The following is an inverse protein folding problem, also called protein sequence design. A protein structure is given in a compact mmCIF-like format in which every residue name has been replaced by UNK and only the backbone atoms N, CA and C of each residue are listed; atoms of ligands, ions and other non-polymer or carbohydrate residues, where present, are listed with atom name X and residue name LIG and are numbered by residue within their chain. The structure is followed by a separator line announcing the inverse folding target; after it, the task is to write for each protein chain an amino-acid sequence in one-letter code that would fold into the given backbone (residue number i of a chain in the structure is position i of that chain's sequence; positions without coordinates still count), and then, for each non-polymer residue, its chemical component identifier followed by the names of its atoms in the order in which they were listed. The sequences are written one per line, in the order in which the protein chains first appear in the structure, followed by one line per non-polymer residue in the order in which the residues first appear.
data_IF_495518398952
#
_entry.id   IF_495518398952
#
_cell.length_a   1.000
_cell.length_b   1.000
_cell.length_c   1.000
_cell.angle_alpha   90.00
_cell.angle_beta   90.00
_cell.angle_gamma   90.00
#
_symmetry.space_group_name_H-M   'P 1'
#
loop_
_entity.id
_entity.type
_entity.pdbx_description
1 polymer ?
#
# COMPACT_ATOMS: atom_id res chain seq x y z
N UNK A 1 -3.20 -28.89 -10.13
CA UNK A 1 -3.02 -27.76 -9.94
C UNK A 1 -3.78 -26.60 -9.36
N UNK A 2 -5.00 -26.27 -9.38
CA UNK A 2 -6.10 -25.35 -8.74
C UNK A 2 -5.48 -25.44 -7.20
N UNK A 3 -5.07 -25.91 -6.25
CA UNK A 3 -5.17 -25.97 -5.03
C UNK A 3 -4.59 -24.95 -4.33
N UNK A 4 -3.12 -24.10 -5.26
CA UNK A 4 -2.19 -23.35 -5.22
C UNK A 4 -2.95 -22.06 -5.79
N UNK A 5 -3.65 -21.47 -6.04
CA UNK A 5 -4.16 -20.52 -6.51
C UNK A 5 -4.89 -19.45 -5.49
N UNK A 6 -5.83 -19.99 -5.29
CA UNK A 6 -6.60 -19.56 -3.71
C UNK A 6 -5.33 -19.11 -2.93
N UNK A 7 -4.30 -19.55 -2.43
CA UNK A 7 -3.30 -19.27 -1.24
C UNK A 7 -2.51 -17.78 -1.40
N UNK A 8 -2.28 -17.27 -2.87
CA UNK A 8 -2.00 -15.66 -3.04
C UNK A 8 -3.49 -14.80 -2.77
N UNK A 9 -4.43 -14.85 -2.99
CA UNK A 9 -5.63 -14.22 -2.37
C UNK A 9 -5.80 -14.20 -0.93
N UNK A 10 -6.21 -15.69 -0.52
CA UNK A 10 -6.22 -15.51 0.83
C UNK A 10 -5.14 -15.20 1.73
N UNK A 11 -3.82 -15.31 1.54
CA UNK A 11 -2.30 -14.51 2.49
C UNK A 11 -2.80 -12.90 2.17
N UNK A 12 -2.94 -12.39 1.01
CA UNK A 12 -3.49 -10.84 1.13
C UNK A 12 -4.51 -10.66 1.45
N UNK A 13 -5.65 -10.99 1.51
CA UNK A 13 -6.89 -10.67 2.02
C UNK A 13 -6.73 -11.01 3.87
N UNK A 14 -5.87 -12.39 4.40
CA UNK A 14 -5.19 -12.24 6.07
C UNK A 14 -4.39 -10.91 5.97
N UNK A 15 -3.33 -10.41 5.42
CA UNK A 15 -2.34 -10.06 5.37
C UNK A 15 -3.02 -8.61 5.36
N UNK A 16 -3.93 -8.12 5.02
CA UNK A 16 -5.26 -6.96 4.65
C UNK A 16 -5.72 -6.90 6.50
N UNK A 17 -6.09 -8.12 6.60
CA UNK A 17 -7.11 -7.68 7.85
C UNK A 17 -6.05 -7.91 8.99
N UNK A 18 -4.64 -8.25 9.43
CA UNK A 18 -3.61 -8.31 10.08
C UNK A 18 -2.99 -7.46 10.18
N UNK A 19 -2.85 -6.14 9.44
CA UNK A 19 -1.78 -5.15 9.23
C UNK A 19 -2.46 -3.68 9.76
N UNK A 20 -3.49 -3.43 9.67
CA UNK A 20 -3.85 -2.04 10.27
C UNK A 20 -2.99 -1.66 10.99
N UNK A 21 -2.83 -2.65 12.78
CA UNK A 21 -1.84 -1.94 13.72
C UNK A 21 -0.69 -1.62 13.58
N UNK A 22 -0.30 -2.06 12.44
CA UNK A 22 0.88 -1.67 11.62
C UNK A 22 1.34 -0.52 11.75
N UNK A 23 0.36 0.29 10.71
CA UNK A 23 0.37 1.79 10.54
C UNK A 23 0.03 2.57 11.71
N UNK A 24 -0.63 2.20 12.38
CA UNK A 24 -1.03 2.83 13.69
C UNK A 24 -0.04 3.29 14.39
N UNK A 25 1.45 2.24 14.88
CA UNK A 25 2.00 2.33 15.56
C UNK A 25 3.26 2.88 14.78
N UNK A 26 3.57 2.40 13.64
CA UNK A 26 4.67 2.91 12.54
C UNK A 26 4.73 4.51 11.79
N UNK A 27 3.03 4.95 11.67
CA UNK A 27 3.12 5.68 10.63
C UNK A 27 2.74 5.18 9.63
N UNK A 28 1.25 5.29 8.77
CA UNK A 28 1.04 4.44 7.39
C UNK A 28 1.58 5.56 6.25
N UNK A 29 2.57 6.23 6.18
CA UNK A 29 3.53 6.84 5.15
C UNK A 29 4.38 6.07 4.80
N UNK A 30 4.93 5.79 6.03
CA UNK A 30 6.50 5.02 6.41
C UNK A 30 6.51 3.44 6.20
N UNK A 31 4.96 2.64 6.52
CA UNK A 31 4.59 1.70 6.13
C UNK A 31 4.29 1.12 4.56
N UNK A 32 3.29 2.29 3.87
CA UNK A 32 3.28 2.42 2.70
C UNK A 32 4.33 2.28 1.82
N UNK A 33 5.37 3.49 2.31
CA UNK A 33 6.99 3.62 1.41
C UNK A 33 7.57 2.35 1.49
N UNK A 34 7.75 1.50 2.62
CA UNK A 34 8.47 0.46 2.35
C UNK A 34 7.69 -0.63 2.32
N UNK A 35 6.32 -1.06 1.95
CA UNK A 35 5.67 -2.20 1.48
C UNK A 35 5.64 -1.89 -0.14
N UNK A 36 5.86 -0.37 -0.64
CA UNK A 36 6.30 -0.65 -1.97
C UNK A 36 7.54 -1.11 -2.40
N UNK A 37 8.30 -1.14 -1.72
CA UNK A 37 9.95 -1.16 -1.80
C UNK A 37 9.63 -2.77 -1.96
N UNK A 38 9.28 -3.51 -0.84
CA UNK A 38 8.92 -4.80 -0.78
C UNK A 38 8.18 -5.31 -2.23
N UNK A 39 7.22 -4.67 -2.89
CA UNK A 39 6.08 -5.04 -3.63
C UNK A 39 7.35 -5.16 -5.21
N UNK A 40 7.85 -4.09 -5.49
CA UNK A 40 9.21 -3.40 -6.03
C UNK A 40 10.16 -5.23 -6.07
N UNK A 41 10.80 -5.34 -4.87
CA UNK A 41 11.53 -6.28 -4.45
C UNK A 41 10.98 -8.16 -5.38
N UNK A 42 9.94 -7.74 -4.68
CA UNK A 42 9.16 -9.17 -5.21
C UNK A 42 8.84 -9.34 -6.73
N UNK A 43 8.56 -7.88 -7.19
CA UNK A 43 8.02 -8.37 -8.96
C UNK A 43 9.46 -8.24 -9.58
N UNK A 44 10.53 -7.54 -9.39
CA UNK A 44 12.16 -7.93 -9.80
C UNK A 44 12.32 -9.46 -8.86
N UNK A 45 12.51 -10.14 -8.03
CA UNK A 45 12.57 -11.75 -8.19
C UNK A 45 11.08 -12.37 -8.85
N UNK A 46 10.37 -12.22 -9.39
CA UNK A 46 9.51 -12.66 -10.05
C UNK A 46 10.02 -12.58 -11.36
N UNK A 47 10.64 -11.65 -11.88
CA UNK A 47 10.73 -11.67 -13.39
C UNK A 47 12.45 -12.13 -13.56
N UNK A 48 13.14 -12.08 -12.34
CA UNK A 48 14.56 -13.13 -12.19
C UNK A 48 13.91 -14.48 -12.18
N UNK A 49 13.00 -15.25 -11.01
CA UNK A 49 12.98 -16.52 -11.04
C UNK A 49 12.15 -17.24 -12.65
N UNK A 50 11.45 -16.22 -13.19
CA UNK A 50 11.14 -16.43 -14.65
C UNK A 50 12.23 -16.58 -15.64
N UNK A 51 12.89 -15.68 -15.75
CA UNK A 51 14.25 -16.01 -16.56
C UNK A 51 15.24 -16.69 -16.45
N UNK A 52 15.29 -17.70 -14.99
CA UNK A 52 15.95 -19.01 -14.79
C UNK A 52 15.10 -19.72 -14.87
N UNK A 53 13.87 -20.13 -15.34
CA UNK A 53 12.79 -20.93 -14.89
C UNK A 53 13.53 -22.21 -15.49
N UNK A 54 14.69 -23.08 -16.23
CA UNK A 54 15.02 -24.15 -16.88
C UNK A 54 15.88 -24.37 -15.45
N UNK A 55 15.99 -23.65 -14.47
CA UNK A 55 17.19 -24.17 -12.92
C UNK A 55 16.26 -24.69 -12.17
N UNK A 56 16.79 -25.96 -10.99
CA UNK A 56 15.90 -26.71 -10.42
C UNK A 56 15.62 -25.62 -9.41
N UNK A 57 14.06 -25.75 -9.27
CA UNK A 57 13.98 -24.49 -7.69
C UNK A 57 13.43 -23.33 -8.27
N UNK A 58 13.35 -22.90 -9.34
CA UNK A 58 13.18 -21.62 -9.88
C UNK A 58 11.44 -21.69 -10.02
N UNK A 59 10.91 -23.12 -9.94
CA UNK A 59 9.17 -22.84 -9.08
C UNK A 59 9.22 -21.80 -8.11
N UNK A 60 9.97 -22.98 -7.45
CA UNK A 60 9.47 -22.51 -5.82
C UNK A 60 10.00 -21.09 -5.47
N UNK A 61 10.74 -20.72 -5.99
CA UNK A 61 11.46 -19.10 -5.79
C UNK A 61 9.89 -18.30 -6.32
N UNK A 62 9.56 -18.50 -7.62
CA UNK A 62 8.70 -17.68 -8.49
C UNK A 62 7.36 -17.95 -7.32
N UNK A 63 7.18 -18.71 -7.12
CA UNK A 63 5.64 -18.84 -6.27
C UNK A 63 5.87 -18.05 -5.00
N UNK A 64 7.03 -18.57 -4.41
CA UNK A 64 7.30 -17.21 -3.14
C UNK A 64 7.77 -16.17 -3.37
N UNK A 65 8.20 -15.50 -4.42
CA UNK A 65 7.60 -13.96 -4.65
C UNK A 65 6.49 -13.95 -4.83
N UNK A 66 5.41 -14.38 -5.92
CA UNK A 66 4.07 -14.06 -5.62
C UNK A 66 3.74 -14.27 -4.33
N UNK A 67 3.56 -15.22 -3.68
CA UNK A 67 3.44 -15.27 -2.12
C UNK A 67 3.80 -13.54 -0.96
N UNK A 68 4.61 -13.07 -1.45
CA UNK A 68 5.65 -11.51 -0.93
C UNK A 68 4.48 -11.06 -1.33
N UNK A 69 4.22 -11.02 -2.85
CA UNK A 69 3.59 -10.05 -3.90
C UNK A 69 2.19 -9.81 -2.85
N UNK A 70 1.53 -10.61 -2.96
CA UNK A 70 0.05 -10.88 -2.33
C UNK A 70 -0.07 -10.42 -0.83
N UNK A 71 0.81 -10.47 -0.10
CA UNK A 71 1.23 -10.21 1.16
C UNK A 71 1.55 -9.01 1.13
N UNK A 72 2.24 -8.54 0.48
CA UNK A 72 2.81 -6.50 0.34
C UNK A 72 1.38 -5.93 0.03
N UNK A 73 0.85 -6.60 -1.08
CA UNK A 73 -0.13 -5.39 -1.61
C UNK A 73 -1.59 -5.83 -0.34
N UNK A 74 -1.60 -6.92 0.49
CA UNK A 74 -2.60 -6.68 1.48
C UNK A 74 -2.10 -5.55 2.56
N UNK A 75 -0.51 -5.47 3.13
CA UNK A 75 -0.57 -4.21 3.75
C UNK A 75 -0.47 -2.77 3.09
N UNK A 76 -0.42 -3.14 2.26
CA UNK A 76 -0.05 -2.11 1.43
C UNK A 76 -1.60 -1.14 0.99
N UNK A 77 -2.54 -2.13 0.88
CA UNK A 77 -4.35 -1.96 1.23
C UNK A 77 -4.69 -1.57 2.39
N UNK A 78 -4.09 -1.74 3.29
CA UNK A 78 -4.32 -1.38 4.99
C UNK A 78 -3.60 -0.08 5.08
N UNK A 79 -2.04 -0.01 4.84
CA UNK A 79 -1.57 1.27 4.96
C UNK A 79 -1.79 2.89 4.54
N UNK A 80 -2.66 2.20 2.88
CA UNK A 80 -2.85 3.44 2.15
C UNK A 80 -4.03 3.82 2.96
N UNK A 81 -5.03 3.32 3.07
CA UNK A 81 -6.24 3.16 3.67
C UNK A 81 -6.59 4.15 4.67
N UNK A 82 -5.44 3.75 6.09
CA UNK A 82 -5.67 4.79 7.17
C UNK A 82 -4.29 5.81 6.43
N UNK A 83 -3.77 6.04 6.08
CA UNK A 83 -3.37 7.23 5.31
C UNK A 83 -4.64 8.50 5.27
N UNK A 84 -5.51 7.85 4.74
CA UNK A 84 -6.29 9.24 4.38
C UNK A 84 -7.08 9.26 5.52
N UNK A 85 -7.99 9.03 6.38
CA UNK A 85 -8.46 10.07 7.89
C UNK A 85 -6.59 10.71 8.02
N UNK A 86 -5.98 10.33 8.50
CA UNK A 86 -4.95 10.66 8.79
C UNK A 86 -4.66 12.21 8.53
N UNK A 87 -4.42 12.05 6.66
CA UNK A 87 -4.38 13.68 6.32
C UNK A 87 -5.76 14.24 5.91
N UNK A 88 -6.95 13.62 6.17
CA UNK A 88 -8.17 14.47 6.32
C UNK A 88 -8.34 15.23 7.68
N UNK A 89 -8.00 14.95 8.92
CA UNK A 89 -7.55 15.71 9.78
C UNK A 89 -7.23 16.78 9.84
N UNK A 90 -5.77 16.42 9.25
CA UNK A 90 -4.95 17.43 9.01
C UNK A 90 -5.10 18.62 8.38
N UNK A 91 -5.77 18.45 7.07
CA UNK A 91 -6.52 19.17 6.11
C UNK A 91 -7.65 19.58 6.10
N UNK A 92 -8.84 19.26 7.56
CA UNK A 92 -9.80 19.85 7.80
C UNK A 92 -9.28 21.24 9.00
N UNK A 93 -8.39 20.86 9.78
CA UNK A 93 -7.89 21.60 10.77
C UNK A 93 -7.46 22.74 10.08
N UNK A 94 -6.40 22.45 8.52
CA UNK A 94 -6.25 23.49 8.39
C UNK A 94 -6.79 24.75 7.22
N UNK A 95 -8.19 24.08 6.65
CA UNK A 95 -9.09 24.51 6.09
C UNK A 95 -10.44 25.38 6.43
N UNK A 96 -10.99 24.90 7.76
CA UNK A 96 -11.90 25.10 8.61
C UNK A 96 -11.44 24.98 10.18
N UNK A 97 -10.70 26.26 10.42
CA UNK A 97 -9.75 26.69 11.65
C UNK A 97 -11.19 26.99 12.51
N UNK A 98 -12.27 27.25 12.01
CA UNK A 98 -13.51 28.48 12.44
C UNK A 98 -14.28 27.18 13.54
N UNK A 99 -14.44 25.70 13.16
CA UNK A 99 -14.91 24.69 13.67
C UNK A 99 -14.65 24.73 14.65
N UNK A 100 -15.37 24.45 15.79
CA UNK A 100 -14.99 23.82 16.80
C UNK A 100 -14.46 21.96 16.80
N UNK A 101 -14.05 21.89 17.90
CA UNK A 101 -13.14 20.58 17.71
C UNK A 101 -13.51 18.94 17.23
N UNK A 102 -14.93 18.67 17.84
CA UNK A 102 -15.54 17.84 17.70
C UNK A 102 -16.35 17.59 15.97
N UNK A 103 -16.80 19.29 15.55
CA UNK A 103 -17.21 19.37 14.07
C UNK A 103 -16.23 19.09 13.07
N UNK A 104 -14.69 19.29 13.56
CA UNK A 104 -13.70 19.24 12.73
C UNK A 104 -13.59 17.91 12.75
N UNK A 105 -13.70 16.73 13.34
CA UNK A 105 -12.94 15.44 13.29
C UNK A 105 -14.45 15.07 12.58
N UNK A 106 -15.59 15.06 13.10
CA UNK A 106 -17.01 14.87 12.38
C UNK A 106 -16.76 15.27 10.87
N UNK A 107 -15.84 15.96 10.17
CA UNK A 107 -15.92 16.73 9.02
C UNK A 107 -15.15 15.70 8.53
N UNK A 108 -13.80 15.63 8.88
CA UNK A 108 -12.70 14.86 8.82
C UNK A 108 -13.03 13.56 8.14
N UNK A 109 -13.85 12.94 9.33
CA UNK A 109 -14.31 11.16 9.08
C UNK A 109 -15.32 11.14 7.90
N UNK A 110 -15.98 11.88 7.43
CA UNK A 110 -16.67 12.37 6.61
C UNK A 110 -16.19 12.62 5.03
N UNK A 111 -15.24 12.99 5.41
CA UNK A 111 -14.59 13.40 3.83
C UNK A 111 -13.35 12.14 3.23
N UNK A 112 -12.95 11.68 4.58
CA UNK A 112 -12.53 10.38 4.59
C UNK A 112 -12.69 9.08 3.97
N UNK A 113 -14.14 8.96 4.84
CA UNK A 113 -15.36 7.77 4.05
C UNK A 113 -15.43 8.28 2.48
N UNK A 114 -15.54 9.74 2.02
CA UNK A 114 -15.97 9.75 0.93
C UNK A 114 -14.95 9.43 -0.14
N UNK A 115 -13.96 9.81 0.15
CA UNK A 115 -12.45 9.31 -0.62
C UNK A 115 -12.25 8.24 -0.48
N UNK A 116 -12.31 7.13 0.36
CA UNK A 116 -12.21 5.75 1.01
C UNK A 116 -13.15 4.97 -0.38
N UNK A 117 -14.55 5.61 -0.24
CA UNK A 117 -15.20 4.95 -1.35
C UNK A 117 -14.86 5.20 -2.92
N UNK A 118 -14.76 6.52 -3.00
CA UNK A 118 -14.17 6.66 -4.79
C UNK A 118 -13.12 6.44 -4.46
N UNK A 119 -12.29 6.24 -3.87
CA UNK A 119 -10.83 5.54 -4.13
C UNK A 119 -10.38 3.93 -4.55
N UNK A 120 -11.79 3.56 -3.56
CA UNK A 120 -12.04 1.95 -3.80
C UNK A 120 -12.73 1.84 -4.83
N UNK A 121 -13.76 2.35 -5.62
CA UNK A 121 -14.02 2.15 -6.99
C UNK A 121 -12.94 2.07 -8.12
N UNK A 122 -12.19 2.90 -7.77
CA UNK A 122 -11.22 2.95 -8.76
C UNK A 122 -10.38 2.21 -8.61
N UNK A 123 -10.02 1.56 -7.50
CA UNK A 123 -9.09 0.70 -7.25
C UNK A 123 -9.59 -0.85 -7.50
N UNK A 124 -10.80 -0.86 -7.45
CA UNK A 124 -11.21 -2.32 -8.01
C UNK A 124 -11.12 -2.71 -9.51
N UNK A 125 -10.59 -1.74 -10.31
CA UNK A 125 -10.42 -2.21 -12.05
C UNK A 125 -8.82 -2.91 -11.62
N UNK A 126 -8.30 -2.60 -10.43
CA UNK A 126 -7.13 -3.40 -10.71
C UNK A 126 -7.54 -4.88 -11.10
N UNK A 127 -8.85 -5.14 -10.07
CA UNK A 127 -8.67 -6.97 -10.36
C UNK A 127 -8.87 -7.07 -12.12
N UNK A 128 -9.38 -6.33 -13.17
CA UNK A 128 -9.67 -6.57 -14.60
C UNK A 128 -8.58 -6.16 -15.09
N UNK A 129 -7.46 -5.06 -14.31
CA UNK A 129 -6.13 -4.51 -15.43
C UNK A 129 -5.54 -5.84 -15.40
N UNK A 130 -5.05 -6.70 -14.43
CA UNK A 130 -3.88 -7.29 -14.05
C UNK A 130 -4.15 -8.90 -15.41
N UNK A 131 -5.55 -9.58 -14.48
CA UNK A 131 -5.68 -10.57 -15.66
C UNK A 131 -5.09 -10.21 -17.20
N UNK A 132 -6.13 -9.28 -17.36
CA UNK A 132 -5.85 -8.45 -18.52
C UNK A 132 -4.58 -8.12 -19.23
N UNK A 133 -3.74 -7.71 -18.45
CA UNK A 133 -2.65 -6.95 -19.04
C UNK A 133 -1.53 -8.30 -19.09
N UNK A 134 -1.71 -9.37 -18.23
CA UNK A 134 -0.83 -10.76 -18.34
C UNK A 134 -1.23 -11.41 -19.41
N UNK A 135 -2.65 -11.47 -19.58
CA UNK A 135 -3.06 -11.75 -20.99
C UNK A 135 -2.82 -11.40 -22.69
N UNK A 136 -2.95 -9.99 -22.17
CA UNK A 136 -2.00 -9.31 -23.55
C UNK A 136 -0.79 -9.45 -23.60
N UNK A 137 -0.11 -9.71 -22.37
CA UNK A 137 1.81 -9.73 -22.86
C UNK A 137 1.40 -11.12 -23.19
N UNK A 138 1.00 -12.46 -22.67
CA UNK A 138 1.36 -13.66 -22.90
C UNK A 138 1.16 -13.80 -25.42
N UNK A 139 -0.22 -13.05 -25.19
CA UNK A 139 -0.63 -13.10 -26.91
C UNK A 139 0.33 -12.50 -27.12
N UNK A 140 1.16 -11.41 -26.68
CA UNK A 140 1.75 -10.17 -27.95
C UNK A 140 3.13 -10.77 -27.48
N UNK A 141 4.20 -11.23 -26.87
CA UNK A 141 5.21 -11.41 -26.42
C UNK A 141 5.68 -13.14 -26.39
N UNK A 142 4.44 -13.85 -26.12
CA UNK A 142 4.95 -15.46 -25.71
C UNK A 142 4.85 -15.24 -24.23
N UNK A 143 5.22 -14.15 -23.67
CA UNK A 143 5.16 -14.97 -21.91
C UNK A 143 4.56 -13.54 -21.03
N UNK A 144 4.74 -13.67 -19.83
CA UNK A 144 3.85 -12.76 -18.83
C UNK A 144 5.01 -11.43 -18.10
N UNK A 145 6.26 -11.50 -18.92
CA UNK A 145 7.42 -10.84 -18.72
C UNK A 145 7.02 -9.11 -19.02
N UNK A 146 6.79 -8.79 -19.52
CA UNK A 146 6.04 -7.51 -20.06
C UNK A 146 5.07 -6.72 -19.76
N UNK A 147 4.50 -7.36 -18.97
CA UNK A 147 2.99 -7.05 -17.86
C UNK A 147 3.55 -6.96 -16.71
N UNK A 148 4.63 -7.74 -15.92
CA UNK A 148 5.84 -7.72 -14.92
C UNK A 148 6.41 -6.78 -15.01
N UNK A 149 7.02 -5.94 -16.27
CA UNK A 149 7.57 -4.51 -15.88
C UNK A 149 6.45 -3.60 -15.94
N UNK A 150 5.41 -3.51 -16.65
CA UNK A 150 4.89 -2.87 -16.23
C UNK A 150 3.99 -2.64 -14.75
N UNK A 151 4.08 -3.81 -14.15
CA UNK A 151 3.85 -3.72 -12.41
C UNK A 151 5.26 -2.97 -12.00
N UNK A 152 6.32 -3.26 -11.99
CA UNK A 152 7.02 -3.07 -11.46
C UNK A 152 7.86 -1.86 -11.85
N UNK A 153 7.36 -1.13 -12.82
CA UNK A 153 7.32 0.89 -13.54
C UNK A 153 6.11 1.45 -12.27
N UNK A 154 5.01 0.74 -12.30
CA UNK A 154 4.24 1.16 -11.16
C UNK A 154 4.65 1.36 -9.80
N UNK A 155 4.87 -0.27 -9.54
CA UNK A 155 5.28 -0.02 -8.26
C UNK A 155 6.58 1.19 -7.75
N UNK A 156 7.51 1.50 -8.38
CA UNK A 156 8.33 2.50 -8.41
C UNK A 156 7.80 3.67 -8.43
N UNK A 157 6.97 3.90 -9.36
CA UNK A 157 6.10 5.30 -9.69
C UNK A 157 5.14 5.52 -8.33
N UNK A 158 4.81 4.91 -7.32
CA UNK A 158 4.04 4.68 -6.22
C UNK A 158 5.27 5.34 -5.20
N UNK A 159 6.32 4.21 -5.21
CA UNK A 159 7.04 4.50 -4.38
C UNK A 159 7.61 6.06 -4.24
N UNK A 160 8.12 6.18 -5.20
CA UNK A 160 8.99 7.66 -5.55
C UNK A 160 7.78 9.36 -5.19
N UNK A 161 6.28 8.60 -5.42
CA UNK A 161 5.27 9.55 -5.18
C UNK A 161 5.13 9.45 -3.49
N UNK A 162 4.85 8.30 -2.57
CA UNK A 162 4.72 7.94 -1.81
C UNK A 162 6.20 8.70 -1.17
N UNK A 163 7.13 8.72 -1.36
CA UNK A 163 8.26 9.73 -0.81
C UNK A 163 8.16 11.28 -1.30
N UNK A 164 8.23 11.50 -2.16
CA UNK A 164 8.12 13.06 -2.65
C UNK A 164 6.61 13.65 -1.80
N UNK A 165 5.74 13.43 -1.74
CA UNK A 165 4.69 13.94 -1.28
C UNK A 165 4.22 13.72 0.00
N UNK A 166 4.61 12.42 0.80
CA UNK A 166 3.95 12.31 2.32
C UNK A 166 5.16 11.86 3.33
N UNK A 167 6.36 11.17 2.99
CA UNK A 167 7.27 10.87 3.77
C UNK A 167 9.06 11.57 3.92
N UNK A 168 8.96 12.19 2.64
CA UNK A 168 10.09 13.27 2.83
C UNK A 168 10.17 14.21 3.98
N UNK A 169 11.18 14.74 4.42
CA UNK A 169 11.10 16.03 5.02
C UNK A 169 10.38 17.01 4.65
N UNK A 170 9.47 17.98 5.08
CA UNK A 170 8.34 18.55 4.91
C UNK A 170 7.25 18.12 4.31
N UNK A 171 6.88 16.79 3.91
CA UNK A 171 6.05 16.28 3.92
C UNK A 171 5.08 15.77 4.21
N UNK A 172 3.87 15.74 3.57
CA UNK A 172 2.48 15.90 4.40
C UNK A 172 2.31 15.31 5.73
N UNK A 173 2.37 13.58 5.90
CA UNK A 173 2.99 12.75 7.05
C UNK A 173 4.35 12.77 7.58
N UNK A 174 5.04 13.38 7.09
CA UNK A 174 6.29 13.52 8.05
C UNK A 174 6.37 13.56 9.41
N UNK A 175 6.02 14.94 9.64
CA UNK A 175 5.88 16.09 10.66
C UNK A 175 4.75 15.04 11.52
N UNK A 176 3.79 14.61 11.32
CA UNK A 176 3.00 13.91 12.15
C UNK A 176 3.17 12.68 12.44
N UNK A 177 4.30 11.77 11.72
CA UNK A 177 4.61 10.44 12.15
C UNK A 177 5.89 10.64 12.92
N UNK A 178 6.62 11.85 12.96
CA UNK A 178 7.42 12.09 13.62
C UNK A 178 7.20 12.98 15.00
N UNK A 179 5.83 13.62 15.10
CA UNK A 179 5.33 14.10 16.41
C UNK A 179 5.14 13.16 17.47
N UNK A 180 4.93 12.15 16.74
CA UNK A 180 3.74 10.82 18.16
C UNK A 180 5.27 9.97 18.69
N UNK A 181 6.43 10.45 18.13
CA UNK A 181 7.94 10.32 19.30
C UNK A 181 8.20 10.98 20.22
N UNK A 182 7.24 11.96 20.17
CA UNK A 182 8.13 13.09 21.00
C UNK A 182 7.54 14.04 22.39
N UNK A 183 6.06 13.50 22.49
CA UNK A 183 5.23 13.78 23.88
C UNK A 183 4.98 12.64 24.48
N UNK A 184 5.88 12.66 25.61
CA UNK A 184 4.89 11.28 26.83
C UNK A 184 4.05 12.36 27.18
N UNK A 185 2.38 11.65 27.52
CA UNK A 185 1.66 12.03 28.19
C UNK A 185 1.87 12.54 29.91
N UNK A 186 2.31 13.78 29.67
CA UNK A 186 2.34 13.68 31.17
C UNK A 186 0.88 13.74 31.70
N UNK A 187 0.06 13.32 32.26
CA UNK A 187 -1.20 13.82 32.95
C UNK A 187 -1.34 14.83 34.08
N UNK A 188 -0.25 15.59 33.89
CA UNK A 188 0.22 16.37 35.47
C UNK A 188 0.38 17.38 35.33
N UNK A 189 -0.12 18.26 34.52
CA UNK A 189 -0.29 19.64 34.19
C UNK A 189 -1.79 20.11 34.10
N UNK A 190 -2.22 19.66 34.90
CA UNK A 190 -3.75 20.22 35.46
C UNK A 190 -3.78 19.94 36.95
N UNK A 191 -2.86 20.19 38.04
CA UNK A 191 -3.39 20.71 39.61
C UNK A 191 -2.89 21.90 39.03
#
# INVERSE_FOLDING_TARGET
SLQYVFLGPLIGALARAGSGWISDRWGGGRVTFWTFGLMIAAAAGVLFFLGIKDQPGAFWGFFAMFMVLFFATGVGNASTFQMIPVIMHKEIGRLMPQLSPAERSRQAEKEAAAIIGFTSAIGAYGGFFIPKSYGSSIAMTGGPEAALWGFLIFYVSCAVITWAVYTRRGGLLHDIEHARRGVPLNPKAAE
#
